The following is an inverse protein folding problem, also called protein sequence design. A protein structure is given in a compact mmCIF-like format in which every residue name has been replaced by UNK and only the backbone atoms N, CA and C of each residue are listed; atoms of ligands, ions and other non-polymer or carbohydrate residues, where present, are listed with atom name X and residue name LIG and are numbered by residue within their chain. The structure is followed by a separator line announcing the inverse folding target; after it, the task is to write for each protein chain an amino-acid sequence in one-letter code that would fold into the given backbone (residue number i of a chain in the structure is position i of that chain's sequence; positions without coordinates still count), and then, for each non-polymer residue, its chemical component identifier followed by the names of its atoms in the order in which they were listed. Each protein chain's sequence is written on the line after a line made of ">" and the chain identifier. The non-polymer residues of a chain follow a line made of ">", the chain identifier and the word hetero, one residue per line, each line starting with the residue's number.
data_IF_848299441058
#
_entry.id   IF_848299441058
#
_cell.length_a   1.000
_cell.length_b   1.000
_cell.length_c   1.000
_cell.angle_alpha   90.00
_cell.angle_beta   90.00
_cell.angle_gamma   90.00
#
_symmetry.space_group_name_H-M   'P 1'
#
loop_
_entity.id
_entity.type
_entity.pdbx_description
1 polymer ?
#
# COMPACT_ATOMS: atom_id res chain seq x y z
N UNK A 1 21.98 -15.26 35.24
CA UNK A 1 21.48 -16.25 34.04
C UNK A 1 21.05 -15.58 32.97
N UNK A 2 21.91 -15.38 31.76
CA UNK A 2 21.25 -13.73 31.21
C UNK A 2 20.48 -14.08 30.32
N UNK A 3 19.21 -13.32 30.13
CA UNK A 3 17.67 -13.91 29.51
C UNK A 3 17.66 -12.54 28.01
N UNK A 4 18.84 -13.27 27.44
CA UNK A 4 18.84 -12.70 26.22
C UNK A 4 18.03 -13.43 24.96
N UNK A 5 16.67 -13.29 25.40
CA UNK A 5 15.35 -13.77 24.43
C UNK A 5 15.45 -12.57 23.63
N UNK A 6 16.13 -13.11 22.34
CA UNK A 6 15.71 -12.15 21.22
C UNK A 6 14.63 -13.44 20.69
N UNK A 7 13.44 -13.44 21.54
CA UNK A 7 12.47 -14.20 20.88
C UNK A 7 12.05 -13.25 19.12
N UNK A 8 11.97 -14.39 18.42
CA UNK A 8 11.62 -13.19 17.01
C UNK A 8 10.34 -12.81 17.38
N UNK A 9 9.93 -11.75 16.69
CA UNK A 9 8.61 -11.08 16.58
C UNK A 9 7.87 -11.98 16.25
N UNK A 10 6.48 -12.19 17.11
CA UNK A 10 5.81 -13.21 16.75
C UNK A 10 5.22 -12.81 15.20
N UNK A 11 5.85 -13.56 14.00
CA UNK A 11 5.04 -13.77 12.57
C UNK A 11 3.73 -14.39 12.59
N UNK A 12 2.61 -13.46 12.45
CA UNK A 12 1.45 -14.61 12.38
C UNK A 12 1.25 -14.82 10.91
N UNK A 13 1.48 -16.11 10.96
CA UNK A 13 1.04 -16.84 9.56
C UNK A 13 0.25 -16.23 8.71
N UNK A 14 -1.05 -16.16 9.46
CA UNK A 14 -1.93 -15.63 8.74
C UNK A 14 -2.22 -14.52 8.32
N UNK A 15 -1.45 -13.33 8.74
CA UNK A 15 -0.90 -12.18 8.15
C UNK A 15 -0.55 -12.41 6.94
N UNK A 16 0.89 -13.24 6.72
CA UNK A 16 1.33 -12.87 5.70
C UNK A 16 1.11 -13.99 4.30
N UNK A 17 -0.38 -15.23 5.09
CA UNK A 17 -0.63 -16.04 4.09
C UNK A 17 -1.85 -14.55 2.88
N UNK A 18 -2.84 -14.12 4.52
CA UNK A 18 -3.54 -12.83 3.50
C UNK A 18 -2.68 -12.20 2.79
N UNK A 19 -1.72 -11.62 2.86
CA UNK A 19 -0.96 -10.88 2.35
C UNK A 19 -0.68 -11.50 0.79
N UNK A 20 -0.12 -12.49 1.17
CA UNK A 20 -0.07 -13.17 -0.38
C UNK A 20 -1.08 -13.43 -1.27
N UNK A 21 -2.46 -13.62 -0.77
CA UNK A 21 -3.36 -13.74 -1.51
C UNK A 21 -3.92 -12.22 -1.55
N UNK A 22 -3.82 -11.10 -1.25
CA UNK A 22 -4.18 -9.98 -1.52
C UNK A 22 -3.34 -8.51 -2.40
N UNK A 23 -1.87 -9.39 -2.71
CA UNK A 23 -0.89 -9.48 -3.86
C UNK A 23 -1.58 -10.22 -4.83
N UNK A 24 -1.94 -11.75 -4.82
CA UNK A 24 -2.45 -12.12 -5.79
C UNK A 24 -3.36 -11.16 -6.79
N UNK A 25 -4.14 -11.34 -5.80
CA UNK A 25 -5.95 -10.35 -6.04
C UNK A 25 -5.07 -9.19 -6.30
N UNK A 26 -4.40 -8.16 -6.17
CA UNK A 26 -3.58 -7.36 -6.86
C UNK A 26 -3.15 -7.17 -8.56
N UNK A 27 -2.57 -8.12 -9.27
CA UNK A 27 -2.44 -9.08 -9.85
C UNK A 27 -3.49 -9.08 -11.01
N UNK A 28 -4.45 -9.52 -10.32
CA UNK A 28 -5.63 -10.18 -11.10
C UNK A 28 -6.53 -9.08 -11.33
N UNK A 29 -6.32 -8.15 -10.48
CA UNK A 29 -7.44 -7.23 -10.74
C UNK A 29 -7.12 -6.39 -11.84
N UNK A 30 -6.01 -5.71 -12.00
CA UNK A 30 -4.78 -5.13 -12.63
C UNK A 30 -4.87 -5.68 -14.48
N UNK A 31 -4.53 -7.29 -14.09
CA UNK A 31 -4.88 -7.89 -15.51
C UNK A 31 -5.82 -7.59 -16.09
N UNK A 32 -7.22 -8.30 -15.60
CA UNK A 32 -8.20 -8.21 -15.21
C UNK A 32 -9.16 -6.97 -15.94
N UNK A 33 -8.68 -5.87 -15.76
CA UNK A 33 -8.89 -4.51 -15.57
C UNK A 33 -8.16 -4.30 -16.91
N UNK A 34 -7.35 -4.48 -17.08
CA UNK A 34 -6.73 -4.26 -19.17
C UNK A 34 -7.22 -5.04 -19.71
N UNK A 35 -7.91 -5.91 -19.62
CA UNK A 35 -8.42 -7.15 -20.33
C UNK A 35 -10.05 -6.80 -20.65
N UNK A 36 -10.56 -6.01 -19.53
CA UNK A 36 -12.02 -5.61 -19.82
C UNK A 36 -12.13 -3.65 -21.16
N UNK A 37 -10.72 -3.20 -21.01
CA UNK A 37 -10.80 -2.68 -22.57
C UNK A 37 -10.34 -3.12 -24.20
N UNK A 38 -10.33 -4.29 -23.90
CA UNK A 38 -10.66 -5.05 -25.20
C UNK A 38 -11.59 -5.34 -25.46
N UNK A 39 -12.63 -6.02 -24.94
CA UNK A 39 -13.53 -6.66 -24.85
C UNK A 39 -14.88 -5.64 -25.40
N UNK A 40 -15.90 -6.05 -25.92
CA UNK A 40 -17.05 -4.82 -26.50
C UNK A 40 -17.93 -4.93 -24.95
N UNK A 41 -18.06 -3.47 -24.46
CA UNK A 41 -18.39 -3.17 -23.26
C UNK A 41 -19.95 -3.36 -23.32
N UNK A 42 -20.57 -4.60 -22.13
CA UNK A 42 -21.66 -4.89 -22.51
C UNK A 42 -21.81 -6.48 -23.03
N UNK A 43 -20.85 -6.70 -23.50
CA UNK A 43 -20.98 -8.44 -24.14
C UNK A 43 -21.06 -9.68 -23.03
N UNK A 44 -21.17 -10.74 -22.98
CA UNK A 44 -21.66 -11.35 -22.03
C UNK A 44 -20.01 -11.92 -21.42
N UNK A 45 -18.69 -12.03 -22.18
CA UNK A 45 -17.49 -12.04 -21.81
C UNK A 45 -17.00 -10.70 -21.03
N UNK A 46 -17.49 -9.76 -21.26
CA UNK A 46 -17.03 -8.36 -20.73
C UNK A 46 -18.14 -8.56 -19.23
N UNK A 47 -19.31 -8.63 -19.07
CA UNK A 47 -20.03 -8.85 -17.62
C UNK A 47 -19.63 -9.74 -17.14
N UNK A 48 -19.09 -10.76 -17.60
CA UNK A 48 -18.02 -11.82 -16.41
C UNK A 48 -16.78 -11.48 -15.96
N UNK A 49 -16.57 -11.14 -16.56
CA UNK A 49 -15.19 -10.35 -16.31
C UNK A 49 -15.29 -9.14 -15.61
N UNK A 50 -15.98 -8.15 -15.54
CA UNK A 50 -16.19 -7.19 -15.14
C UNK A 50 -16.48 -7.64 -13.73
N UNK A 51 -17.69 -8.61 -13.68
CA UNK A 51 -18.23 -9.00 -12.33
C UNK A 51 -17.12 -9.62 -11.21
N UNK A 52 -16.43 -10.31 -12.14
CA UNK A 52 -15.12 -11.09 -11.54
C UNK A 52 -13.82 -9.35 -10.90
N UNK A 53 -13.71 -8.96 -11.66
CA UNK A 53 -12.75 -7.88 -11.34
C UNK A 53 -13.08 -6.59 -10.37
N UNK A 54 -14.50 -6.73 -10.50
CA UNK A 54 -15.15 -5.75 -9.17
C UNK A 54 -15.54 -6.55 -7.80
N UNK A 55 -15.61 -7.88 -7.77
CA UNK A 55 -15.73 -8.55 -7.03
C UNK A 55 -14.28 -8.43 -6.05
N UNK A 56 -13.65 -8.67 -6.55
CA UNK A 56 -12.02 -8.68 -6.58
C UNK A 56 -11.47 -7.79 -5.85
N UNK A 57 -12.02 -6.10 -5.88
CA UNK A 57 -11.56 -5.22 -5.45
C UNK A 57 -11.33 -4.92 -4.03
N UNK A 58 -10.92 -5.63 -3.06
CA UNK A 58 -10.66 -5.61 -1.49
C UNK A 58 -8.53 -5.60 -0.78
N UNK A 59 -8.43 -5.90 -2.26
CA UNK A 59 -6.72 -5.76 -1.31
C UNK A 59 -6.04 -4.45 -0.68
N UNK A 60 -6.35 -3.55 -0.79
CA UNK A 60 -5.97 -1.87 -0.38
C UNK A 60 -6.82 -2.35 0.77
N UNK A 61 -7.84 -2.32 1.01
CA UNK A 61 -8.39 -2.15 2.15
C UNK A 61 -7.96 -3.45 3.40
N UNK A 62 -7.80 -4.51 2.98
CA UNK A 62 -6.97 -5.53 3.30
C UNK A 62 -5.91 -5.08 3.79
N UNK A 63 -4.97 -4.63 2.95
CA UNK A 63 -3.50 -4.46 3.60
C UNK A 63 -3.63 -3.04 4.68
N UNK A 64 -4.45 -2.11 4.16
CA UNK A 64 -4.31 -0.96 5.11
C UNK A 64 -4.85 -1.71 6.75
N UNK A 65 -6.31 -2.78 6.69
CA UNK A 65 -6.21 -3.62 7.90
C UNK A 65 -5.66 -3.94 8.61
N UNK A 66 -4.83 -4.84 8.26
CA UNK A 66 -3.71 -6.18 8.49
C UNK A 66 -2.49 -4.68 9.02
N UNK A 67 -2.10 -3.73 8.34
CA UNK A 67 -1.24 -2.94 9.02
C UNK A 67 -1.44 -2.20 9.76
N UNK A 68 -2.94 -1.73 10.11
CA UNK A 68 -3.82 -1.34 11.18
C UNK A 68 -3.27 -2.04 12.41
N UNK A 69 -3.72 -3.66 12.49
CA UNK A 69 -3.96 -4.57 13.23
C UNK A 69 -2.53 -4.62 13.53
N UNK A 70 -1.49 -4.97 12.95
CA UNK A 70 0.05 -5.62 13.42
C UNK A 70 0.71 -4.38 14.17
N UNK A 71 -0.11 -3.12 13.47
CA UNK A 71 1.00 -1.52 14.32
C UNK A 71 0.62 -1.24 15.25
N UNK A 72 -0.69 -1.61 15.89
CA UNK A 72 -1.76 -1.14 16.99
C UNK A 72 -1.14 -2.76 18.00
N UNK A 73 -1.51 -3.53 17.64
CA UNK A 73 -0.89 -4.50 18.40
C UNK A 73 0.65 -4.01 19.14
N UNK A 74 1.40 -3.83 18.28
CA UNK A 74 2.90 -3.36 18.38
C UNK A 74 3.05 -2.18 19.30
N UNK A 75 2.23 -1.47 19.27
CA UNK A 75 1.79 -0.21 20.46
C UNK A 75 1.83 -0.87 22.07
N UNK A 76 0.93 -1.35 22.28
CA UNK A 76 1.27 -2.38 23.47
C UNK A 76 2.84 -2.90 23.99
N UNK A 77 3.54 -2.89 23.31
CA UNK A 77 4.91 -3.43 24.15
C UNK A 77 5.88 -1.78 24.04
N UNK A 78 7.35 -2.01 24.00
CA UNK A 78 8.01 -0.74 24.31
C UNK A 78 8.04 -0.13 22.85
N UNK A 79 7.48 1.39 22.64
CA UNK A 79 7.19 2.27 21.66
C UNK A 79 7.76 3.12 21.70
N UNK A 80 8.36 2.85 20.66
CA UNK A 80 9.35 4.19 20.54
C UNK A 80 9.06 5.44 19.13
N UNK A 81 8.64 6.09 19.10
CA UNK A 81 8.20 7.25 17.71
C UNK A 81 8.99 7.13 16.95
N UNK A 82 10.67 7.70 17.39
CA UNK A 82 11.86 7.81 16.30
C UNK A 82 12.03 6.77 15.52
N UNK A 83 12.38 5.09 15.98
CA UNK A 83 12.21 4.04 15.60
C UNK A 83 11.48 3.88 15.28
N UNK A 84 10.12 3.50 15.30
CA UNK A 84 8.24 3.70 14.44
C UNK A 84 8.69 4.09 12.60
N UNK A 85 8.94 5.53 13.25
CA UNK A 85 8.64 6.62 12.10
C UNK A 85 10.16 6.16 11.09
N UNK A 86 11.46 6.30 11.49
CA UNK A 86 11.98 5.43 10.47
C UNK A 86 11.95 4.31 9.94
N UNK A 87 11.52 3.36 10.71
CA UNK A 87 11.00 2.26 9.57
C UNK A 87 10.31 2.38 8.85
N UNK A 88 9.02 3.47 9.21
CA UNK A 88 8.07 3.62 7.88
C UNK A 88 8.16 4.57 6.95
N UNK A 89 9.49 4.94 7.16
CA UNK A 89 10.38 5.82 6.09
C UNK A 89 10.92 5.07 5.40
N UNK A 90 11.70 3.90 5.83
CA UNK A 90 12.27 2.95 4.92
C UNK A 90 11.65 2.13 4.24
N UNK A 91 10.19 1.80 4.58
CA UNK A 91 9.61 0.53 4.61
C UNK A 91 8.24 1.49 2.91
N UNK A 92 7.86 2.66 3.44
CA UNK A 92 6.99 3.24 2.35
C UNK A 92 7.52 3.88 2.16
N UNK A 93 7.93 5.18 2.42
CA UNK A 93 8.40 6.52 1.85
C UNK A 93 9.39 6.72 0.70
N UNK A 94 10.56 6.04 0.92
CA UNK A 94 11.87 5.68 0.48
C UNK A 94 11.01 4.84 -1.16
N UNK A 95 10.94 3.71 -0.71
CA UNK A 95 9.94 3.10 -2.24
C UNK A 95 8.78 3.90 -2.99
N UNK A 96 8.25 4.81 -2.04
CA UNK A 96 7.22 5.35 -2.89
C UNK A 96 8.04 6.47 -3.70
N UNK A 97 8.71 7.23 -2.96
CA UNK A 97 10.00 8.67 -3.92
C UNK A 97 10.38 7.80 -4.93
N UNK A 98 10.94 6.59 -4.81
CA UNK A 98 11.98 6.31 -5.70
C UNK A 98 11.02 5.73 -7.04
N UNK A 99 9.98 5.14 -6.93
CA UNK A 99 9.31 4.72 -7.95
C UNK A 99 8.53 5.72 -8.76
N UNK A 100 8.02 6.99 -8.05
CA UNK A 100 7.79 8.36 -8.25
C UNK A 100 8.61 9.00 -8.86
N UNK A 101 9.71 8.88 -9.06
CA UNK A 101 10.77 9.43 -9.27
C UNK A 101 10.53 8.78 -11.05
N UNK A 102 11.05 7.66 -10.51
CA UNK A 102 11.09 6.47 -12.05
C UNK A 102 10.04 6.87 -13.10
N UNK A 103 8.78 7.04 -12.58
CA UNK A 103 7.81 7.45 -13.25
C UNK A 103 7.45 8.38 -13.35
N UNK A 104 7.54 9.21 -13.08
CA UNK A 104 8.14 10.99 -13.44
C UNK A 104 8.88 10.78 -14.62
N UNK A 105 9.91 10.37 -14.23
CA UNK A 105 11.40 10.19 -15.46
C UNK A 105 10.29 9.81 -16.90
N UNK A 106 10.14 8.34 -16.63
CA UNK A 106 9.42 8.22 -17.99
C UNK A 106 8.59 8.94 -18.32
N UNK A 107 7.48 9.48 -17.85
CA UNK A 107 6.84 9.96 -18.63
C UNK A 107 7.25 11.49 -19.20
N UNK A 108 7.98 11.84 -18.90
CA UNK A 108 9.03 12.63 -19.41
C UNK A 108 9.58 12.05 -20.46
N UNK A 109 10.22 11.04 -20.88
CA UNK A 109 10.49 10.79 -21.66
C UNK A 109 9.95 10.12 -22.68
N UNK A 110 8.84 9.57 -22.44
CA UNK A 110 7.47 9.51 -23.30
C UNK A 110 7.16 10.51 -24.03
N UNK A 111 6.93 11.33 -23.33
CA UNK A 111 6.17 12.74 -23.84
C UNK A 111 6.85 14.35 -23.97
N UNK A 112 7.91 14.59 -23.30
CA UNK A 112 8.70 15.66 -23.11
C UNK A 112 8.07 16.75 -22.48
N UNK A 113 7.31 16.49 -21.39
CA UNK A 113 6.07 17.41 -20.87
C UNK A 113 6.72 17.27 -18.98
N UNK A 114 7.26 18.37 -18.66
CA UNK A 114 7.45 18.68 -17.23
C UNK A 114 6.95 19.16 -16.62
N UNK A 115 5.88 18.78 -15.46
CA UNK A 115 4.97 20.26 -15.05
C UNK A 115 5.42 20.17 -13.79
N UNK A 116 6.48 21.02 -13.27
CA UNK A 116 6.59 21.13 -11.92
C UNK A 116 5.71 21.73 -11.02
N UNK A 117 4.77 22.56 -11.27
CA UNK A 117 3.64 23.18 -10.67
C UNK A 117 3.21 21.91 -10.07
N UNK A 118 2.55 21.13 -10.81
CA UNK A 118 1.81 19.64 -10.00
C UNK A 118 2.67 18.36 -9.65
N UNK A 119 3.94 18.59 -9.09
CA UNK A 119 4.91 17.77 -8.68
C UNK A 119 4.68 17.96 -7.53
N UNK A 120 4.36 18.98 -6.43
CA UNK A 120 3.55 18.73 -5.40
C UNK A 120 2.23 18.18 -4.91
N UNK A 121 1.58 18.38 -5.46
CA UNK A 121 0.05 17.08 -5.90
C UNK A 121 0.66 15.78 -6.30
N UNK A 122 1.20 15.50 -6.93
CA UNK A 122 1.70 14.46 -7.45
C UNK A 122 2.24 13.41 -6.64
N UNK A 123 3.33 14.14 -5.55
CA UNK A 123 3.53 13.56 -4.46
C UNK A 123 3.10 13.35 -3.31
N UNK A 124 2.14 14.24 -2.96
CA UNK A 124 1.12 14.41 -1.74
C UNK A 124 -0.05 13.18 -1.84
N UNK A 125 -0.82 13.52 -3.23
CA UNK A 125 -1.68 12.47 -3.77
C UNK A 125 -1.13 11.05 -4.33
N UNK A 126 0.00 10.05 -4.52
CA UNK A 126 0.45 9.18 -5.40
C UNK A 126 0.06 9.13 -6.42
N UNK A 127 -0.19 10.43 -7.38
CA UNK A 127 -0.36 10.81 -8.65
C UNK A 127 0.47 10.74 -9.36
N UNK A 128 2.01 10.29 -9.46
CA UNK A 128 2.48 9.93 -9.71
C UNK A 128 2.49 8.80 -11.41
N UNK A 129 1.79 7.86 -10.53
CA UNK A 129 1.32 6.64 -11.35
C UNK A 129 0.35 5.82 -10.71
N UNK A 130 -0.81 5.56 -11.16
CA UNK A 130 -2.04 5.29 -11.03
C UNK A 130 -1.89 4.10 -9.76
N UNK A 131 -1.22 3.28 -9.41
CA UNK A 131 -0.84 2.25 -8.09
C UNK A 131 -0.12 2.75 -6.94
N UNK A 132 0.12 4.36 -7.35
CA UNK A 132 1.22 4.28 -5.90
C UNK A 132 0.58 5.32 -5.20
N UNK A 133 -0.95 5.64 -5.53
CA UNK A 133 -1.56 6.25 -4.00
C UNK A 133 -2.18 5.24 -3.18
N UNK A 134 -1.93 4.00 -3.03
CA UNK A 134 -1.92 3.37 -2.00
C UNK A 134 -0.87 3.00 -0.87
N UNK A 135 0.52 3.44 -1.42
CA UNK A 135 1.35 3.97 -0.70
C UNK A 135 1.56 4.81 -0.05
N UNK A 136 0.74 6.16 -0.57
CA UNK A 136 0.77 7.40 0.30
C UNK A 136 0.08 7.42 0.98
N UNK A 137 -1.52 6.26 0.83
CA UNK A 137 -2.47 5.84 2.04
C UNK A 137 -2.15 5.33 3.19
N UNK A 138 -1.31 4.69 2.62
CA UNK A 138 -0.37 3.51 3.63
C UNK A 138 0.24 4.41 4.24
N UNK A 139 1.20 5.15 4.13
CA UNK A 139 2.07 5.83 4.92
C UNK A 139 1.33 6.86 5.61
N UNK A 140 0.09 7.87 5.19
CA UNK A 140 -0.65 8.58 5.75
C UNK A 140 -1.58 8.07 6.92
N UNK A 141 -1.63 6.60 6.71
CA UNK A 141 -2.22 5.63 8.02
C UNK A 141 -1.07 5.34 8.96
N UNK A 142 -0.02 5.03 8.54
CA UNK A 142 0.69 5.07 9.39
C UNK A 142 1.57 6.22 10.47
N UNK A 143 1.40 7.93 10.32
CA UNK A 143 1.40 9.07 10.38
C UNK A 143 0.57 8.79 11.11
N UNK A 144 -0.77 9.07 11.27
CA UNK A 144 -1.53 8.92 12.34
C UNK A 144 -1.92 7.90 13.15
N UNK A 145 -1.73 6.69 12.76
CA UNK A 145 -1.95 5.34 13.98
C UNK A 145 -1.16 5.86 15.28
N UNK A 146 -0.15 6.66 15.33
CA UNK A 146 0.73 6.77 16.63
C UNK A 146 -0.23 8.10 17.44
N UNK A 147 -1.33 8.78 16.65
CA UNK A 147 -2.26 9.83 18.03
C UNK A 147 -2.96 8.79 18.10
N UNK A 148 -3.78 8.01 17.77
CA UNK A 148 -4.62 6.77 18.73
C UNK A 148 -4.08 6.12 19.22
N UNK A 149 -2.78 6.35 19.84
CA UNK A 149 -1.77 5.39 20.93
C UNK A 149 -2.52 5.79 22.65
N UNK A 150 -2.65 6.99 22.31
CA UNK A 150 -3.30 7.28 24.08
C UNK A 150 -4.84 6.35 24.59
N UNK A 151 -5.82 6.57 23.03
CA UNK A 151 -6.71 5.61 23.82
C UNK A 151 -6.81 4.18 23.26
N UNK A 152 -5.84 3.87 22.86
CA UNK A 152 -5.29 2.16 22.43
C UNK A 152 -5.25 1.65 23.95
N UNK A 153 -4.25 2.21 24.44
CA UNK A 153 -3.52 2.16 25.79
C UNK A 153 -4.48 2.23 27.16
N UNK A 154 -5.60 2.95 27.06
CA UNK A 154 -6.54 2.51 27.83
C UNK A 154 -7.50 1.60 28.26
#
# INVERSE_FOLDING_TARGET
>A
MNLTHNAPVERFPWVEVFRGLAILEVVLHHVTGRFLRELPQGSPEWLLLAAANRTLHFAVPAFLFMTTLVLGASFYREFRLGRYLRNRALRLLWPYLLWSGIYLLFRYWDTGVFQPERLLHQLLFGKAYFHLYFLVVALQLTLLLPFFVPLLRR
#
